data_IF_527316028881
#
_entry.id   IF_527316028881
#
_cell.length_a   1.000
_cell.length_b   1.000
_cell.length_c   1.000
_cell.angle_alpha   90.00
_cell.angle_beta   90.00
_cell.angle_gamma   90.00
#
_symmetry.space_group_name_H-M   'P 1'
#
loop_
_entity.id
_entity.type
_entity.pdbx_description
1 polymer ?
#
# COMPACT_ATOMS: atom_id res chain seq x y z
N UNK A 1 25.58 32.31 -15.06
CA UNK A 1 25.76 33.21 -16.13
C UNK A 1 27.09 32.30 -16.63
N UNK A 2 27.42 31.74 -17.96
CA UNK A 2 28.19 31.83 -19.27
C UNK A 2 27.09 31.20 -20.12
N UNK A 3 27.49 31.98 -21.51
CA UNK A 3 26.74 31.78 -22.71
C UNK A 3 27.82 31.02 -23.64
N UNK A 4 27.63 30.01 -24.16
CA UNK A 4 28.65 29.61 -24.99
C UNK A 4 27.15 29.10 -25.96
N UNK A 5 26.77 29.19 -27.55
CA UNK A 5 26.40 28.77 -28.60
C UNK A 5 27.16 28.29 -29.55
N UNK A 6 26.54 27.60 -30.24
CA UNK A 6 26.56 26.26 -31.12
C UNK A 6 25.30 26.04 -31.89
N UNK A 7 25.03 26.86 -33.10
CA UNK A 7 23.76 26.34 -33.86
C UNK A 7 24.41 24.81 -34.76
N UNK A 8 23.31 24.09 -34.99
CA UNK A 8 22.89 23.08 -35.80
C UNK A 8 21.65 22.80 -35.74
N UNK A 9 20.73 22.72 -36.83
CA UNK A 9 19.57 22.42 -37.64
C UNK A 9 19.68 20.63 -37.68
N UNK A 10 18.87 20.05 -37.16
CA UNK A 10 17.35 19.71 -37.50
C UNK A 10 16.62 18.53 -37.31
N UNK A 11 15.23 18.47 -37.29
CA UNK A 11 14.20 17.34 -36.81
C UNK A 11 13.88 16.64 -35.70
N UNK A 12 12.53 17.27 -35.04
CA UNK A 12 11.78 16.12 -34.81
C UNK A 12 11.05 15.48 -35.90
N UNK A 13 10.61 14.32 -35.12
CA UNK A 13 8.74 14.57 -34.75
C UNK A 13 8.58 13.35 -33.56
N UNK A 14 7.49 14.03 -32.64
CA UNK A 14 6.62 13.08 -31.90
C UNK A 14 5.85 12.84 -30.82
N UNK A 15 5.16 13.84 -30.03
CA UNK A 15 3.76 13.51 -29.22
C UNK A 15 3.59 14.36 -27.89
N UNK A 16 3.99 15.08 -27.47
CA UNK A 16 3.20 15.13 -26.18
C UNK A 16 1.76 15.25 -26.25
N UNK A 17 0.55 15.20 -26.21
CA UNK A 17 -0.61 15.13 -25.89
C UNK A 17 -1.11 16.39 -24.80
N UNK A 18 -0.98 17.46 -25.66
CA UNK A 18 -1.21 18.74 -25.47
C UNK A 18 -3.14 18.33 -24.66
N UNK A 19 -3.61 18.55 -23.76
CA UNK A 19 -4.63 18.60 -23.50
C UNK A 19 -5.33 20.03 -23.24
N UNK A 20 -6.19 20.37 -24.61
CA UNK A 20 -6.47 21.70 -24.88
C UNK A 20 -7.48 22.37 -24.49
N UNK A 21 -7.35 23.43 -24.21
CA UNK A 21 -8.61 24.17 -23.25
C UNK A 21 -9.21 24.17 -24.56
N UNK A 22 -10.61 24.40 -23.96
CA UNK A 22 -11.89 23.93 -25.16
C UNK A 22 -12.03 25.62 -25.80
N UNK A 23 -11.80 25.35 -27.42
CA UNK A 23 -11.63 26.59 -28.35
C UNK A 23 -13.31 26.93 -28.03
N UNK A 24 -13.52 28.33 -27.95
CA UNK A 24 -15.00 29.04 -28.05
C UNK A 24 -15.75 28.14 -29.26
N UNK A 25 -15.59 27.23 -29.73
CA UNK A 25 -16.59 26.75 -31.14
C UNK A 25 -16.80 25.69 -30.29
N UNK A 26 -15.98 24.48 -29.61
CA UNK A 26 -16.73 23.86 -28.96
C UNK A 26 -17.65 23.66 -27.58
N UNK A 27 -18.13 25.30 -26.84
CA UNK A 27 -18.91 25.51 -26.19
C UNK A 27 -20.29 25.78 -26.89
N UNK A 28 -20.25 26.05 -28.30
CA UNK A 28 -21.02 27.15 -29.41
C UNK A 28 -21.54 25.54 -29.77
N UNK A 29 -20.80 24.03 -30.20
CA UNK A 29 -21.46 23.06 -30.43
C UNK A 29 -22.34 22.49 -29.58
N UNK A 30 -21.56 22.50 -28.09
CA UNK A 30 -23.03 21.74 -27.39
C UNK A 30 -23.93 23.00 -26.89
N UNK A 31 -23.94 23.85 -27.20
CA UNK A 31 -24.91 24.81 -26.98
C UNK A 31 -25.79 24.72 -28.24
N UNK A 32 -25.66 24.36 -29.30
CA UNK A 32 -26.35 24.16 -30.28
C UNK A 32 -27.13 22.82 -30.44
N UNK A 33 -26.19 21.91 -29.65
CA UNK A 33 -26.38 20.41 -29.64
C UNK A 33 -27.65 20.59 -28.39
N UNK A 34 -27.57 20.95 -27.23
CA UNK A 34 -29.06 21.28 -26.29
C UNK A 34 -30.54 21.98 -26.58
N UNK A 35 -30.22 22.56 -28.16
CA UNK A 35 -30.71 23.72 -28.59
C UNK A 35 -31.68 22.76 -29.32
N UNK A 36 -30.57 21.88 -30.15
CA UNK A 36 -31.44 20.65 -31.64
C UNK A 36 -31.91 19.41 -30.46
N UNK A 37 -31.31 19.24 -29.16
CA UNK A 37 -32.13 18.26 -28.37
C UNK A 37 -33.77 18.85 -27.85
N UNK A 38 -33.58 20.35 -27.48
CA UNK A 38 -34.52 21.02 -26.86
C UNK A 38 -35.45 20.96 -27.89
N UNK A 39 -35.28 21.38 -29.41
CA UNK A 39 -36.11 21.10 -30.74
C UNK A 39 -36.49 19.79 -30.74
N UNK A 40 -35.93 18.56 -30.56
CA UNK A 40 -36.29 17.49 -31.09
C UNK A 40 -37.79 17.17 -29.66
N UNK A 41 -37.26 16.91 -28.50
CA UNK A 41 -38.25 17.15 -27.80
C UNK A 41 -39.71 17.52 -28.09
N UNK A 42 -39.18 18.67 -28.45
CA UNK A 42 -40.51 19.34 -28.39
C UNK A 42 -41.48 18.91 -29.68
N UNK A 43 -40.72 18.17 -30.68
CA UNK A 43 -41.48 17.61 -31.84
C UNK A 43 -41.68 16.55 -31.55
N UNK A 44 -41.17 16.14 -30.77
CA UNK A 44 -41.72 14.50 -30.35
C UNK A 44 -43.16 14.47 -29.18
N UNK A 45 -42.66 15.46 -28.35
CA UNK A 45 -43.83 15.85 -27.70
C UNK A 45 -44.84 16.50 -28.37
N UNK A 46 -44.85 16.67 -29.49
CA UNK A 46 -46.05 17.29 -30.19
C UNK A 46 -46.83 16.44 -30.89
N UNK A 47 -46.04 15.51 -31.11
CA UNK A 47 -46.32 14.33 -32.15
C UNK A 47 -47.31 12.93 -31.05
N UNK A 48 -47.02 13.30 -29.69
CA UNK A 48 -47.66 12.32 -28.80
C UNK A 48 -49.06 13.30 -28.40
N UNK A 49 -48.81 14.47 -28.45
CA UNK A 49 -50.27 14.93 -28.39
C UNK A 49 -51.06 15.19 -29.45
N UNK A 50 -50.13 15.49 -30.79
CA UNK A 50 -51.41 15.30 -32.09
C UNK A 50 -51.73 13.73 -32.44
N UNK A 51 -50.93 12.53 -31.58
CA UNK A 51 -51.41 11.29 -31.82
C UNK A 51 -53.16 11.10 -30.78
N UNK A 52 -52.98 11.98 -29.76
CA UNK A 52 -53.97 11.79 -28.70
C UNK A 52 -55.12 12.76 -28.97
N UNK A 53 -54.69 13.91 -29.92
CA UNK A 53 -55.68 14.72 -30.21
C UNK A 53 -56.29 15.36 -31.63
N UNK A 54 -55.92 14.68 -32.60
CA UNK A 54 -55.78 14.48 -33.66
C UNK A 54 -55.75 15.42 -34.83
N UNK A 55 -54.55 16.60 -34.53
CA UNK A 55 -54.49 17.67 -34.91
C UNK A 55 -53.26 17.76 -35.33
N UNK A 56 -53.26 18.52 -36.82
CA UNK A 56 -52.74 18.89 -37.66
C UNK A 56 -51.27 19.88 -36.86
N UNK A 57 -50.54 20.47 -37.66
CA UNK A 57 -49.35 21.23 -37.33
C UNK A 57 -50.03 22.51 -36.64
N UNK A 58 -48.77 23.30 -35.87
CA UNK A 58 -49.37 24.52 -35.37
C UNK A 58 -49.92 25.32 -35.88
N UNK A 59 -49.65 25.44 -37.26
CA UNK A 59 -49.74 26.71 -38.43
C UNK A 59 -50.69 25.95 -39.22
N UNK A 60 -51.41 25.03 -39.03
CA UNK A 60 -53.07 24.44 -39.74
C UNK A 60 -53.99 24.48 -38.57
N UNK A 61 -53.65 24.97 -37.58
CA UNK A 61 -54.38 25.07 -35.78
C UNK A 61 -55.13 26.69 -36.12
N UNK A 62 -54.60 27.54 -37.36
CA UNK A 62 -55.31 29.17 -37.16
C UNK A 62 -56.69 29.10 -38.02
N UNK A 63 -56.87 28.02 -38.35
CA UNK A 63 -58.04 28.19 -39.08
C UNK A 63 -59.76 28.61 -38.53
N UNK A 64 -59.62 27.55 -37.09
CA UNK A 64 -61.10 27.42 -36.50
C UNK A 64 -61.18 27.36 -34.83
N UNK A 65 -61.62 28.63 -34.37
CA UNK A 65 -61.94 28.46 -32.85
C UNK A 65 -61.36 28.45 -31.84
N UNK A 66 -60.00 28.59 -31.57
CA UNK A 66 -58.98 28.33 -30.85
C UNK A 66 -58.23 29.52 -30.67
N UNK A 67 -58.66 30.29 -29.74
CA UNK A 67 -57.95 31.82 -29.23
C UNK A 67 -56.56 31.89 -29.13
N UNK A 68 -55.95 32.50 -29.91
CA UNK A 68 -54.71 32.53 -30.01
C UNK A 68 -53.70 32.90 -28.86
N UNK A 69 -54.52 32.94 -27.12
CA UNK A 69 -53.83 32.89 -26.24
C UNK A 69 -53.10 31.27 -25.80
N UNK A 70 -54.00 30.38 -26.40
CA UNK A 70 -53.54 29.28 -25.50
C UNK A 70 -52.60 28.78 -26.12
N UNK A 71 -51.89 29.11 -27.68
CA UNK A 71 -50.92 28.33 -28.39
C UNK A 71 -49.74 29.18 -27.72
N UNK A 72 -50.02 30.94 -27.50
CA UNK A 72 -48.99 31.57 -27.15
C UNK A 72 -48.78 31.08 -25.84
N UNK A 73 -49.59 30.42 -24.65
CA UNK A 73 -48.95 30.52 -23.31
C UNK A 73 -48.40 28.91 -23.37
N UNK A 74 -48.36 28.40 -24.01
CA UNK A 74 -47.84 26.52 -23.86
C UNK A 74 -46.30 26.71 -24.38
N UNK A 75 -46.36 27.55 -25.96
CA UNK A 75 -45.20 28.09 -25.96
C UNK A 75 -43.90 28.82 -25.06
N UNK A 76 -44.39 30.17 -24.49
CA UNK A 76 -43.58 30.54 -23.95
C UNK A 76 -43.60 29.52 -22.57
N UNK A 77 -44.80 28.97 -22.02
CA UNK A 77 -44.01 27.95 -20.74
C UNK A 77 -42.86 26.91 -21.45
N UNK A 78 -42.92 26.49 -22.46
CA UNK A 78 -41.49 25.40 -22.90
C UNK A 78 -40.34 26.16 -22.89
N UNK A 79 -40.11 27.56 -23.48
CA UNK A 79 -39.44 28.43 -23.72
C UNK A 79 -38.61 28.88 -22.10
N UNK A 80 -39.63 28.75 -21.32
CA UNK A 80 -39.22 29.91 -20.22
C UNK A 80 -38.74 28.46 -19.22
N UNK A 81 -39.11 27.02 -19.48
CA UNK A 81 -38.96 25.98 -18.56
C UNK A 81 -37.39 25.83 -19.40
N UNK A 82 -37.16 25.85 -20.35
CA UNK A 82 -35.37 25.65 -20.99
C UNK A 82 -34.84 26.71 -20.81
N UNK A 83 -35.17 27.95 -20.69
CA UNK A 83 -34.66 28.61 -20.16
C UNK A 83 -33.80 28.59 -18.59
N UNK A 84 -34.83 28.47 -17.78
CA UNK A 84 -34.98 27.80 -16.77
C UNK A 84 -33.81 27.22 -15.99
N UNK A 85 -34.25 25.77 -16.88
CA UNK A 85 -33.30 24.98 -16.79
C UNK A 85 -31.55 25.07 -17.11
N UNK A 86 -31.48 25.88 -18.05
CA UNK A 86 -29.97 26.19 -18.71
C UNK A 86 -29.37 27.55 -17.91
N UNK A 87 -30.19 28.34 -17.06
CA UNK A 87 -29.93 28.84 -16.55
C UNK A 87 -29.29 28.84 -15.14
N UNK A 88 -30.17 27.71 -14.37
CA UNK A 88 -29.63 27.00 -13.01
C UNK A 88 -28.33 26.03 -13.17
N UNK A 89 -27.94 25.47 -14.73
CA UNK A 89 -26.93 24.70 -14.91
C UNK A 89 -25.96 25.97 -14.68
N UNK A 90 -25.95 26.82 -15.70
CA UNK A 90 -25.06 28.06 -15.80
C UNK A 90 -24.29 28.62 -14.17
N UNK A 91 -25.45 28.64 -13.46
CA UNK A 91 -25.69 28.71 -11.94
C UNK A 91 -24.49 28.10 -11.10
N UNK A 92 -25.01 26.55 -11.36
CA UNK A 92 -24.40 26.05 -10.48
C UNK A 92 -23.06 25.33 -10.99
N UNK A 93 -23.06 25.61 -12.73
CA UNK A 93 -21.00 25.38 -13.26
C UNK A 93 -20.19 26.47 -12.28
N UNK A 94 -20.99 27.85 -12.31
CA UNK A 94 -20.29 29.10 -12.08
C UNK A 94 -20.35 28.86 -10.29
N UNK A 95 -21.07 28.41 -9.51
CA UNK A 95 -21.44 28.32 -7.96
C UNK A 95 -19.73 27.25 -7.79
N UNK A 96 -19.58 25.93 -8.80
CA UNK A 96 -18.76 25.04 -8.51
C UNK A 96 -17.60 25.64 -8.65
N UNK A 97 -17.38 26.14 -9.59
CA UNK A 97 -15.82 26.77 -9.92
C UNK A 97 -15.37 28.13 -8.92
N UNK A 98 -16.72 28.74 -8.06
CA UNK A 98 -16.11 29.60 -6.98
C UNK A 98 -15.71 28.52 -5.66
N UNK A 99 -16.19 27.64 -5.98
CA UNK A 99 -16.00 26.26 -4.63
C UNK A 99 -14.72 26.04 -4.84
N UNK A 100 -14.25 25.62 -6.21
CA UNK A 100 -13.01 24.95 -6.52
C UNK A 100 -12.14 25.95 -6.35
N UNK A 101 -12.45 27.50 -7.24
CA UNK A 101 -11.39 28.57 -6.82
C UNK A 101 -11.24 28.72 -5.00
N UNK A 102 -12.38 28.77 -4.14
CA UNK A 102 -11.92 29.15 -2.55
C UNK A 102 -11.46 28.11 -2.26
N UNK A 103 -11.40 26.99 -2.42
CA UNK A 103 -10.93 25.58 -2.18
C UNK A 103 -9.16 25.74 -2.43
N UNK A 104 -9.20 26.02 -3.62
CA UNK A 104 -7.44 26.11 -3.96
C UNK A 104 -7.04 27.18 -3.21
N UNK A 105 -7.66 28.77 -2.93
CA UNK A 105 -6.72 29.22 -2.21
C UNK A 105 -6.95 28.95 -0.26
N UNK A 106 -7.71 28.42 -0.20
CA UNK A 106 -7.69 27.81 1.25
C UNK A 106 -6.48 27.21 1.41
N UNK A 107 -6.27 25.96 0.73
CA UNK A 107 -5.08 24.68 0.03
C UNK A 107 -4.00 25.59 0.06
N UNK A 108 -3.80 26.44 -0.83
CA UNK A 108 -2.72 27.11 -1.10
C UNK A 108 -2.20 28.19 0.48
N UNK A 109 -3.02 28.71 0.81
CA UNK A 109 -2.54 29.69 1.96
C UNK A 109 -1.90 28.32 3.25
N UNK A 110 -2.59 27.41 3.35
CA UNK A 110 -2.27 26.36 3.89
C UNK A 110 -1.39 25.55 3.91
N UNK A 111 -0.91 25.40 2.80
CA UNK A 111 0.48 24.91 2.73
C UNK A 111 1.69 25.72 2.65
N UNK A 112 1.38 26.87 2.62
CA UNK A 112 2.10 28.15 2.59
C UNK A 112 2.97 28.11 4.03
N UNK A 113 1.81 28.20 4.76
CA UNK A 113 1.88 28.26 5.91
C UNK A 113 2.85 26.59 6.88
N UNK A 114 2.34 25.71 6.40
CA UNK A 114 3.37 24.57 6.64
C UNK A 114 4.91 24.82 5.96
N UNK A 115 5.13 25.65 4.98
CA UNK A 115 6.34 25.55 4.22
C UNK A 115 7.23 26.45 5.25
N UNK A 116 6.66 26.99 6.38
CA UNK A 116 7.31 27.99 6.98
C UNK A 116 8.20 27.62 7.52
N UNK A 117 9.38 28.29 8.03
CA UNK A 117 10.52 27.78 8.87
C UNK A 117 9.93 28.67 9.84
N UNK A 118 9.31 29.14 10.61
CA UNK A 118 8.26 28.84 12.17
C UNK A 118 7.73 27.97 12.24
N UNK A 119 7.97 27.08 13.39
CA UNK A 119 7.19 26.13 13.82
C UNK A 119 5.86 26.19 14.02
N UNK A 120 5.65 27.43 14.89
CA UNK A 120 4.14 27.75 15.16
C UNK A 120 3.26 28.00 13.80
N UNK A 121 3.59 28.83 12.66
CA UNK A 121 3.18 28.44 11.45
C UNK A 121 3.13 27.32 10.54
N UNK A 122 3.88 26.48 10.67
CA UNK A 122 3.83 25.37 10.47
C UNK A 122 2.20 24.23 10.88
N UNK A 123 2.77 24.44 12.67
CA UNK A 123 1.27 23.64 13.29
C UNK A 123 0.03 24.72 12.68
N UNK A 124 -0.02 25.82 12.83
CA UNK A 124 -0.93 26.23 11.87
C UNK A 124 -1.55 26.12 10.74
N UNK A 125 -0.35 25.63 9.54
CA UNK A 125 -0.87 25.50 8.26
C UNK A 125 -1.21 23.56 8.36
N UNK A 126 -0.80 23.32 9.57
CA UNK A 126 -1.33 21.79 9.62
C UNK A 126 -2.95 21.78 9.92
N UNK A 127 -2.89 22.85 10.97
CA UNK A 127 -4.82 22.26 11.54
C UNK A 127 -5.55 22.84 10.45
N UNK A 128 -4.84 23.84 9.28
CA UNK A 128 -5.79 24.71 8.35
C UNK A 128 -5.88 23.17 7.64
N UNK A 129 -5.14 22.59 6.74
CA UNK A 129 -5.10 21.83 6.16
C UNK A 129 -5.76 20.67 6.53
N UNK A 130 -6.10 20.14 8.17
CA UNK A 130 -6.82 18.96 8.58
C UNK A 130 -8.20 19.49 8.50
N UNK A 131 -8.69 21.02 8.80
CA UNK A 131 -9.72 21.54 8.87
C UNK A 131 -10.49 21.28 7.60
N UNK A 132 -9.67 21.97 6.55
CA UNK A 132 -9.91 21.95 4.98
C UNK A 132 -10.51 20.52 4.55
N UNK A 133 -9.56 19.60 4.82
CA UNK A 133 -9.45 18.74 5.01
C UNK A 133 -11.11 17.91 5.30
N UNK A 134 -11.67 18.27 6.52
CA UNK A 134 -13.02 17.43 7.05
C UNK A 134 -13.95 18.13 6.50
N UNK A 135 -13.96 19.63 6.14
CA UNK A 135 -14.92 20.48 5.38
C UNK A 135 -15.15 19.83 3.55
N UNK A 136 -14.43 18.91 3.30
CA UNK A 136 -14.15 18.49 2.19
C UNK A 136 -14.97 17.06 1.23
N UNK A 137 -14.82 17.06 0.57
CA UNK A 137 -15.04 15.56 -0.40
C UNK A 137 -14.23 15.03 -0.94
N UNK A 138 -14.44 13.77 -1.18
CA UNK A 138 -12.97 12.86 -0.71
C UNK A 138 -11.98 13.21 -2.14
N UNK A 139 -11.95 13.79 -3.12
CA UNK A 139 -11.27 14.26 -3.98
C UNK A 139 -10.03 15.09 -3.40
N UNK A 140 -10.75 16.33 -2.93
CA UNK A 140 -10.48 17.64 -2.34
C UNK A 140 -9.74 17.24 -0.97
N UNK A 141 -9.96 16.26 -0.41
CA UNK A 141 -9.64 15.82 1.32
C UNK A 141 -8.13 15.16 0.52
N UNK A 142 -8.19 14.31 -0.16
CA UNK A 142 -6.86 13.68 -0.67
C UNK A 142 -5.77 14.57 -1.19
N UNK A 143 -6.14 15.47 -2.06
CA UNK A 143 -5.19 16.47 -1.83
C UNK A 143 -4.85 17.41 -0.82
N UNK A 144 -5.62 17.61 0.53
CA UNK A 144 -4.70 17.97 1.61
C UNK A 144 -3.87 16.97 2.27
N UNK A 145 -4.37 15.51 2.15
CA UNK A 145 -3.44 14.69 2.94
C UNK A 145 -2.45 14.49 1.77
N UNK A 146 -2.40 14.50 0.40
CA UNK A 146 -0.81 14.87 -0.36
C UNK A 146 -0.16 15.56 -0.15
N UNK A 147 -0.59 17.24 0.23
CA UNK A 147 0.69 18.07 0.98
C UNK A 147 1.24 17.36 1.42
N UNK A 148 0.25 17.32 3.22
CA UNK A 148 0.76 16.52 4.46
C UNK A 148 1.52 15.52 3.87
N UNK A 149 1.61 14.43 3.26
CA UNK A 149 2.23 13.57 2.72
C UNK A 149 3.77 13.68 2.19
N UNK A 150 3.27 14.67 1.34
CA UNK A 150 4.29 15.58 0.45
C UNK A 150 5.30 16.47 1.36
N UNK A 151 5.20 16.93 2.59
CA UNK A 151 5.81 17.23 3.58
C UNK A 151 6.84 16.29 4.40
N UNK A 152 6.29 15.22 4.58
CA UNK A 152 7.00 14.15 5.13
C UNK A 152 8.08 13.60 4.43
N UNK A 153 7.98 13.69 2.96
CA UNK A 153 8.93 13.12 2.03
C UNK A 153 9.78 14.43 2.17
N UNK A 154 9.89 15.41 2.16
CA UNK A 154 10.99 16.05 2.37
C UNK A 154 12.12 15.85 3.04
N UNK A 155 13.39 15.88 2.33
CA UNK A 155 14.77 15.25 3.11
C UNK A 155 14.96 15.92 4.39
N UNK A 156 14.90 15.16 5.48
CA UNK A 156 14.89 14.95 7.09
C UNK A 156 16.28 14.15 7.60
N UNK A 157 17.08 14.76 8.18
CA UNK A 157 17.98 13.99 9.60
C UNK A 157 17.54 13.45 10.67
N UNK A 158 17.16 12.87 10.78
CA UNK A 158 16.47 12.21 11.88
C UNK A 158 17.22 11.72 13.34
N UNK A 159 18.34 12.58 13.04
CA UNK A 159 19.30 12.36 14.76
C UNK A 159 18.91 13.40 16.11
N UNK A 160 17.72 13.24 15.97
CA UNK A 160 16.97 14.09 17.45
C UNK A 160 18.09 15.35 17.74
N UNK A 161 19.39 16.00 17.57
CA UNK A 161 19.27 17.28 17.76
C UNK A 161 19.02 18.26 17.18
N UNK A 162 18.57 19.49 17.83
CA UNK A 162 18.32 20.79 17.68
C UNK A 162 18.83 21.39 16.34
N UNK A 163 18.42 21.07 14.99
CA UNK A 163 19.17 21.59 14.02
C UNK A 163 19.22 23.09 14.15
N UNK A 164 20.42 23.45 14.35
CA UNK A 164 20.96 25.00 14.54
C UNK A 164 21.49 25.32 13.28
N UNK A 165 20.61 24.70 12.32
CA UNK A 165 20.78 25.27 10.96
C UNK A 165 22.45 24.72 10.42
N UNK A 166 22.92 24.15 9.93
CA UNK A 166 24.05 24.06 8.52
C UNK A 166 23.51 23.28 7.28
N UNK A 167 23.05 23.80 6.23
CA UNK A 167 23.22 23.29 5.05
C UNK A 167 23.68 21.91 4.80
N UNK A 168 22.94 20.89 4.62
CA UNK A 168 23.73 19.47 4.30
C UNK A 168 24.02 19.24 2.74
N UNK A 169 25.23 19.75 2.88
CA UNK A 169 25.82 18.99 1.30
C UNK A 169 26.34 17.81 1.13
N UNK A 170 24.62 16.93 0.55
CA UNK A 170 25.22 15.57 0.25
C UNK A 170 25.80 15.41 -1.18
N UNK A 171 27.20 14.74 -0.62
CA UNK A 171 27.90 14.63 -2.25
C UNK A 171 27.89 12.82 -2.34
N UNK A 172 26.98 12.59 -3.54
CA UNK A 172 27.26 11.35 -3.68
C UNK A 172 28.00 11.12 -5.17
N UNK A 173 28.75 10.24 -4.74
CA UNK A 173 30.01 9.69 -6.37
C UNK A 173 29.68 8.61 -6.90
N UNK A 174 29.31 8.65 -7.87
CA UNK A 174 29.17 7.60 -9.04
C UNK A 174 30.29 7.08 -9.58
N UNK A 175 31.08 6.32 -9.47
CA UNK A 175 31.92 5.64 -10.33
C UNK A 175 31.55 4.45 -11.23
N UNK A 176 31.46 5.08 -12.71
CA UNK A 176 31.71 4.60 -14.01
C UNK A 176 33.09 4.26 -14.45
N UNK A 177 33.27 3.44 -15.68
CA UNK A 177 34.07 2.91 -15.94
C UNK A 177 34.90 3.45 -16.66
N UNK A 178 34.07 4.89 -17.18
CA UNK A 178 34.79 5.42 -17.59
C UNK A 178 34.73 7.58 -16.97
N UNK A 179 34.82 6.83 -15.86
CA UNK A 179 35.19 7.93 -14.60
C UNK A 179 34.09 8.57 -13.24
N UNK A 180 34.35 9.30 -12.66
CA UNK A 180 33.90 9.28 -11.80
C UNK A 180 32.49 10.66 -11.63
N UNK A 181 31.22 10.58 -11.49
CA UNK A 181 31.00 11.96 -11.48
C UNK A 181 30.04 12.04 -9.99
N UNK A 182 29.84 12.95 -9.35
CA UNK A 182 29.91 13.58 -8.80
C UNK A 182 28.90 14.77 -8.59
N UNK A 183 27.56 14.23 -7.85
CA UNK A 183 26.16 14.46 -8.09
C UNK A 183 26.60 15.64 -6.05
N UNK A 184 26.41 16.79 -6.53
CA UNK A 184 26.30 17.88 -5.32
C UNK A 184 24.66 17.93 -5.05
N UNK A 185 24.60 17.77 -3.54
CA UNK A 185 22.69 18.52 -3.57
C UNK A 185 23.14 19.35 -2.10
N UNK A 186 22.66 20.42 -1.86
CA UNK A 186 22.61 21.06 -0.64
C UNK A 186 21.06 20.96 -0.45
N UNK A 187 20.93 20.46 1.24
CA UNK A 187 19.73 20.43 1.96
C UNK A 187 20.04 21.24 2.94
N UNK A 188 18.52 22.39 2.88
CA UNK A 188 17.99 23.19 4.41
C UNK A 188 17.17 22.17 5.90
N UNK A 189 17.59 21.94 6.10
CA UNK A 189 17.03 21.44 7.73
C UNK A 189 16.54 23.01 8.58
N UNK A 190 15.01 22.49 8.32
CA UNK A 190 14.33 23.39 9.01
C UNK A 190 14.14 22.59 10.58
N UNK A 191 14.53 24.10 11.35
CA UNK A 191 14.45 24.15 12.90
C UNK A 191 12.87 23.44 13.20
N UNK A 192 13.37 22.63 14.19
CA UNK A 192 11.63 21.34 15.13
C UNK A 192 10.94 20.61 13.79
N UNK A 193 11.54 20.51 12.83
CA UNK A 193 11.31 19.38 11.79
C UNK A 193 10.34 18.38 11.72
N UNK A 194 11.06 17.76 13.21
CA UNK A 194 10.56 16.44 13.66
C UNK A 194 9.45 16.75 14.43
N UNK A 195 9.21 18.22 15.40
CA UNK A 195 8.10 17.73 15.67
C UNK A 195 6.80 18.00 15.13
N UNK A 196 7.06 18.37 13.95
CA UNK A 196 6.29 19.03 12.49
C UNK A 196 5.93 17.69 11.88
N UNK A 197 7.04 16.66 11.84
CA UNK A 197 6.45 15.58 11.11
C UNK A 197 6.10 14.94 11.88
N UNK A 198 6.12 14.56 13.35
CA UNK A 198 5.54 13.67 14.27
C UNK A 198 3.75 14.45 14.26
N UNK A 199 3.86 15.46 14.44
CA UNK A 199 2.31 15.92 14.56
C UNK A 199 1.51 15.40 13.04
N UNK A 200 1.56 15.81 12.29
CA UNK A 200 1.54 15.65 11.03
C UNK A 200 1.08 14.23 10.95
N UNK A 201 2.13 13.19 11.41
CA UNK A 201 1.71 11.61 11.69
C UNK A 201 0.61 11.44 12.65
N UNK A 202 0.42 12.54 13.46
CA UNK A 202 -0.51 12.32 14.69
C UNK A 202 -1.58 12.28 14.03
N UNK A 203 -2.04 13.57 13.29
CA UNK A 203 -3.30 14.06 12.74
C UNK A 203 -3.44 13.00 11.61
N UNK A 204 -2.75 12.82 10.85
CA UNK A 204 -2.91 11.20 9.93
C UNK A 204 -3.88 10.20 10.95
N UNK A 205 -2.95 9.66 11.96
CA UNK A 205 -3.31 8.87 12.36
C UNK A 205 -5.02 8.84 13.40
N UNK A 206 -4.76 9.69 13.63
CA UNK A 206 -6.30 10.13 14.64
C UNK A 206 -7.67 10.07 13.44
N UNK A 207 -7.37 10.26 12.49
CA UNK A 207 -8.12 10.63 11.37
C UNK A 207 -8.27 9.01 10.74
N UNK A 208 -7.46 8.25 11.00
CA UNK A 208 -7.35 6.55 10.30
C UNK A 208 -8.41 5.60 11.92
N UNK A 209 -8.77 6.45 13.10
CA UNK A 209 -8.84 5.55 13.58
C UNK A 209 -10.46 5.25 13.58
N UNK A 210 -10.87 3.96 13.44
CA UNK A 210 -12.01 3.42 13.11
C UNK A 210 -13.30 3.90 13.54
N UNK A 211 -13.17 4.86 14.18
CA UNK A 211 -14.53 5.71 14.79
C UNK A 211 -13.87 7.07 14.62
N UNK A 212 -13.40 7.59 13.92
CA UNK A 212 -13.02 8.73 13.24
C UNK A 212 -14.48 9.45 12.74
N UNK A 213 -14.96 10.18 13.26
CA UNK A 213 -16.01 11.41 12.70
C UNK A 213 -15.51 11.86 10.56
N UNK A 214 -14.67 12.41 11.06
CA UNK A 214 -14.20 12.48 9.70
C UNK A 214 -12.95 11.44 9.09
N UNK A 215 -13.11 10.11 8.92
CA UNK A 215 -12.31 9.41 8.55
C UNK A 215 -11.47 9.36 7.27
N UNK A 216 -10.43 8.95 7.41
CA UNK A 216 -9.45 9.63 6.02
C UNK A 216 -9.13 8.01 5.78
N UNK A 217 -9.57 7.14 6.66
CA UNK A 217 -9.03 5.56 6.23
C UNK A 217 -9.01 5.13 4.83
N UNK A 218 -10.11 6.18 4.01
CA UNK A 218 -9.74 5.53 2.36
C UNK A 218 -9.54 6.28 1.38
N UNK A 219 -8.21 6.68 1.92
CA UNK A 219 -7.95 7.78 1.27
C UNK A 219 -6.65 7.06 0.99
N UNK A 220 -5.62 7.68 -0.17
CA UNK A 220 -4.20 7.35 -0.32
C UNK A 220 -3.62 7.71 0.20
N UNK A 221 -2.12 6.98 0.93
CA UNK A 221 -1.27 7.54 1.48
C UNK A 221 0.40 7.27 1.01
N UNK A 222 0.94 8.41 0.73
CA UNK A 222 2.28 7.98 0.19
C UNK A 222 3.35 8.86 0.70
N UNK A 223 3.82 7.53 1.90
CA UNK A 223 5.26 7.84 2.87
C UNK A 223 6.22 7.09 2.04
N UNK A 224 6.42 7.11 0.81
CA UNK A 224 7.08 6.55 -0.21
C UNK A 224 9.02 7.56 0.40
N UNK A 225 9.75 6.94 0.51
CA UNK A 225 11.21 7.57 0.83
C UNK A 225 11.09 8.01 2.36
N UNK A 226 10.04 8.35 2.83
CA UNK A 226 9.82 9.46 4.28
C UNK A 226 10.72 8.75 5.52
N UNK A 227 11.83 9.33 5.96
CA UNK A 227 12.47 8.58 7.28
C UNK A 227 11.41 8.74 8.60
N UNK A 228 10.73 8.08 9.11
CA UNK A 228 9.97 7.66 10.22
C UNK A 228 11.51 7.72 11.62
N UNK A 229 11.21 8.61 12.46
CA UNK A 229 12.22 8.15 13.20
C UNK A 229 11.59 8.28 14.87
N UNK A 230 10.09 8.31 14.58
CA UNK A 230 8.82 7.87 15.30
C UNK A 230 7.33 7.86 14.84
N UNK A 231 6.94 7.14 15.18
CA UNK A 231 5.60 7.46 14.54
C UNK A 231 4.04 6.65 15.56
N UNK A 232 3.29 7.19 15.62
CA UNK A 232 1.83 5.94 16.65
C UNK A 232 0.90 5.68 15.23
N UNK A 233 1.12 5.02 14.78
CA UNK A 233 -0.26 4.47 13.94
C UNK A 233 -1.14 3.35 14.57
N UNK A 234 -1.73 3.02 16.09
CA UNK A 234 -1.73 2.48 16.63
C UNK A 234 -3.49 2.67 16.63
N UNK A 235 -3.87 1.22 16.04
CA UNK A 235 -5.80 1.01 15.79
C UNK A 235 -6.31 2.04 14.66
N UNK A 236 -4.55 2.56 13.73
CA UNK A 236 -5.24 3.03 12.79
C UNK A 236 -5.75 1.59 11.21
N UNK A 237 -6.63 2.41 10.66
CA UNK A 237 -7.38 1.57 9.70
C UNK A 237 -6.91 1.94 7.97
N UNK A 238 -6.09 1.47 7.41
CA UNK A 238 -5.67 1.38 6.36
C UNK A 238 -6.71 1.04 5.26
N UNK A 239 -7.32 2.12 4.77
CA UNK A 239 -8.39 0.60 3.64
C UNK A 239 -8.15 1.64 2.13
N UNK A 240 -7.94 2.57 2.18
CA UNK A 240 -7.61 3.44 0.67
C UNK A 240 -6.45 2.37 -0.30
N UNK A 241 -7.14 2.70 -1.66
CA UNK A 241 -6.32 1.70 -2.52
C UNK A 241 -4.49 1.87 -2.51
N UNK A 242 -4.40 2.84 -2.27
CA UNK A 242 -2.74 2.48 -2.01
C UNK A 242 -2.27 3.36 -0.84
N UNK A 243 -1.39 2.05 -0.10
CA UNK A 243 -0.53 2.92 1.00
C UNK A 243 0.39 2.53 0.90
N UNK A 244 1.89 3.52 0.57
CA UNK A 244 2.95 3.16 0.21
C UNK A 244 3.94 4.00 1.00
N UNK A 245 4.84 2.80 1.60
CA UNK A 245 5.95 3.24 2.32
C UNK A 245 7.09 2.72 2.05
N UNK A 246 6.99 2.82 0.32
CA UNK A 246 7.90 2.54 -0.76
C UNK A 246 9.35 3.21 -0.14
N UNK A 247 10.50 2.56 0.34
CA UNK A 247 11.47 3.00 0.19
C UNK A 247 11.87 3.91 1.72
N UNK A 248 10.67 3.88 2.35
CA UNK A 248 10.52 4.40 3.95
C UNK A 248 12.04 3.84 4.20
N UNK A 249 12.63 4.97 5.77
CA UNK A 249 13.13 4.35 6.75
C UNK A 249 12.46 4.30 8.09
N UNK A 250 12.76 3.04 8.95
CA UNK A 250 12.28 3.52 10.09
C UNK A 250 13.30 3.61 10.96
N UNK A 251 14.15 4.34 11.90
CA UNK A 251 14.31 4.64 12.41
C UNK A 251 14.05 4.96 14.37
N UNK A 252 14.93 5.73 15.07
CA UNK A 252 14.76 5.72 16.26
C UNK A 252 14.17 4.60 17.41
N UNK A 253 13.62 4.75 18.27
CA UNK A 253 13.55 3.62 19.40
C UNK A 253 12.25 2.79 18.72
N UNK A 254 11.14 3.58 18.53
CA UNK A 254 9.86 2.39 17.50
C UNK A 254 9.31 3.25 17.23
N UNK A 255 8.39 2.67 15.68
CA UNK A 255 7.40 2.98 15.06
C UNK A 255 6.55 1.76 15.49
N UNK A 256 4.91 2.16 15.81
CA UNK A 256 4.07 1.02 16.38
C UNK A 256 2.74 1.22 15.56
N UNK A 257 2.47 0.37 14.92
CA UNK A 257 0.83 -0.11 13.96
C UNK A 257 0.38 -1.47 15.02
N UNK A 258 0.47 -1.13 16.39
CA UNK A 258 -0.12 -2.02 16.80
C UNK A 258 -1.58 -1.94 16.77
N UNK A 259 -2.34 -3.10 16.73
CA UNK A 259 -3.99 -3.34 17.01
C UNK A 259 -4.30 -2.62 15.38
N UNK A 260 -3.75 -2.00 14.28
CA UNK A 260 -4.21 -1.78 13.03
C UNK A 260 -4.61 -1.96 12.35
N UNK A 261 -5.45 -2.15 11.30
CA UNK A 261 -5.71 -2.65 10.61
C UNK A 261 -5.39 -2.04 8.74
N UNK A 262 -5.09 -3.05 7.94
CA UNK A 262 -4.16 -3.02 6.71
C UNK A 262 -5.43 -3.66 6.00
N UNK A 263 -6.35 -3.08 5.24
CA UNK A 263 -7.36 -3.67 3.88
C UNK A 263 -7.04 -3.00 3.19
N UNK A 264 -6.15 -2.61 2.57
CA UNK A 264 -5.65 -1.74 1.24
C UNK A 264 -5.44 -2.42 0.35
N UNK A 265 -6.17 -2.51 -1.11
CA UNK A 265 -5.71 -2.99 -2.26
C UNK A 265 -4.16 -3.20 -2.04
N UNK A 266 -3.28 -2.18 -1.99
CA UNK A 266 -1.99 -2.53 -2.44
C UNK A 266 -1.25 -1.68 -1.03
N UNK A 267 -0.28 -2.37 -0.33
CA UNK A 267 0.25 -2.04 0.69
C UNK A 267 1.88 -2.54 0.77
N UNK A 268 2.64 -1.14 0.50
CA UNK A 268 3.71 -1.20 -0.40
C UNK A 268 5.03 -0.88 0.69
N UNK A 269 5.74 -1.89 1.67
CA UNK A 269 7.07 -0.99 2.32
C UNK A 269 8.33 -2.28 1.35
N UNK A 270 7.99 -2.05 0.05
CA UNK A 270 9.37 -2.78 -0.40
C UNK A 270 10.56 -1.97 -0.83
N UNK A 271 11.65 -1.98 -0.59
CA UNK A 271 13.32 -0.94 -0.30
C UNK A 271 13.56 -0.38 0.89
N UNK A 272 12.23 -0.47 1.92
CA UNK A 272 12.13 0.12 2.92
C UNK A 272 13.83 -0.93 4.14
N UNK A 273 14.06 0.63 5.00
CA UNK A 273 14.83 0.55 5.57
C UNK A 273 14.13 0.13 7.57
N UNK A 274 14.55 -0.49 7.98
CA UNK A 274 13.83 -1.00 9.29
C UNK A 274 15.71 -1.11 10.26
N UNK A 275 15.65 0.02 10.83
CA UNK A 275 16.68 0.06 11.29
C UNK A 275 16.46 0.80 12.79
N UNK A 276 15.34 1.02 13.47
CA UNK A 276 14.42 1.10 14.95
C UNK A 276 15.07 -0.33 15.59
N UNK A 277 15.11 0.55 16.91
CA UNK A 277 14.94 -0.97 18.11
C UNK A 277 13.95 -1.81 17.85
N UNK A 278 12.66 -1.31 17.97
CA UNK A 278 11.47 -2.02 17.55
C UNK A 278 10.42 -1.51 16.60
N UNK A 279 9.97 -2.45 15.28
CA UNK A 279 8.64 -1.95 14.47
C UNK A 279 7.37 -3.09 15.30
N UNK A 280 6.13 -2.52 15.58
CA UNK A 280 5.66 -3.28 16.17
C UNK A 280 4.28 -3.40 15.55
N UNK A 281 3.75 -4.44 15.15
CA UNK A 281 2.44 -5.14 14.60
C UNK A 281 1.57 -5.76 15.59
N UNK A 282 1.72 -5.49 16.86
CA UNK A 282 1.06 -6.37 17.50
C UNK A 282 0.33 -6.70 17.24
N UNK A 283 -0.85 -7.67 17.43
CA UNK A 283 -2.34 -7.56 17.18
C UNK A 283 -3.14 -6.99 15.52
N UNK A 284 -1.97 -7.10 15.04
CA UNK A 284 -2.61 -6.13 12.90
C UNK A 284 -3.10 -7.26 12.32
N UNK A 285 -3.97 -6.48 12.02
CA UNK A 285 -5.26 -7.23 10.86
C UNK A 285 -4.36 -7.17 9.55
N UNK A 286 -4.50 -8.00 8.60
CA UNK A 286 -3.86 -7.67 7.36
C UNK A 286 -5.12 -8.63 6.76
N UNK A 287 -6.50 -8.05 6.05
CA UNK A 287 -7.66 -8.35 5.47
C UNK A 287 -7.38 -8.01 3.68
N UNK A 288 -7.07 -9.34 2.97
CA UNK A 288 -7.48 -9.02 1.39
C UNK A 288 -6.01 -7.85 0.88
N UNK A 289 -5.72 -8.02 -0.27
CA UNK A 289 -4.59 -7.12 -0.65
C UNK A 289 -3.38 -7.71 -0.95
N UNK A 290 -2.38 -6.91 -1.05
CA UNK A 290 -0.88 -7.44 -1.47
C UNK A 290 -0.22 -6.15 -0.25
N UNK A 291 0.51 -7.11 0.64
CA UNK A 291 1.64 -6.58 1.59
C UNK A 291 2.61 -7.07 1.23
N UNK A 292 3.77 -5.81 0.58
CA UNK A 292 4.80 -6.17 -0.15
C UNK A 292 5.75 -5.57 1.15
N UNK A 293 7.04 -6.47 1.49
CA UNK A 293 8.14 -6.03 1.86
C UNK A 293 9.54 -6.82 0.61
N UNK A 294 9.27 -6.42 -0.52
CA UNK A 294 10.03 -7.12 -1.98
C UNK A 294 11.60 -6.02 -1.01
N UNK A 295 12.31 -6.60 -1.38
CA UNK A 295 13.86 -5.82 -1.18
C UNK A 295 13.87 -5.26 0.47
N UNK A 296 13.30 -5.43 0.98
CA UNK A 296 13.35 -4.79 2.91
C UNK A 296 14.92 -4.88 3.40
N UNK A 297 15.31 -4.33 4.35
CA UNK A 297 16.06 -4.49 5.21
C UNK A 297 15.31 -4.73 6.76
N UNK A 298 15.76 -5.77 7.42
CA UNK A 298 15.71 -5.35 8.90
C UNK A 298 16.79 -5.56 9.52
N UNK A 299 17.29 -4.67 9.81
CA UNK A 299 18.85 -4.51 10.23
C UNK A 299 19.33 -4.44 11.98
N UNK A 300 18.45 -3.82 12.41
CA UNK A 300 18.81 -3.14 14.08
C UNK A 300 17.82 -4.47 15.12
N UNK A 301 16.62 -3.74 15.00
CA UNK A 301 15.57 -4.00 16.18
C UNK A 301 14.46 -4.91 15.56
N UNK A 302 13.67 -5.37 16.50
CA UNK A 302 12.58 -6.34 16.38
C UNK A 302 11.34 -6.14 15.64
N UNK A 303 11.09 -6.38 14.76
CA UNK A 303 10.07 -6.83 13.89
C UNK A 303 9.15 -7.87 14.77
N UNK A 304 7.74 -7.20 15.59
CA UNK A 304 7.28 -7.87 16.06
C UNK A 304 5.61 -7.83 15.97
N UNK A 305 5.30 -8.95 15.58
CA UNK A 305 4.13 -9.82 14.84
C UNK A 305 2.73 -10.12 15.90
N UNK A 306 3.09 -10.47 16.72
CA UNK A 306 2.81 -11.73 17.81
C UNK A 306 0.99 -10.96 17.58
N UNK A 307 0.38 -11.98 17.84
CA UNK A 307 -1.16 -11.91 17.78
C UNK A 307 -1.49 -11.73 16.45
N UNK A 308 -0.90 -11.27 15.53
CA UNK A 308 -0.96 -10.52 14.70
C UNK A 308 -2.21 -12.13 13.36
N UNK A 309 -3.27 -11.07 12.46
CA UNK A 309 -4.12 -11.79 11.95
C UNK A 309 -3.62 -11.36 10.42
N UNK A 310 -3.41 -12.61 9.98
CA UNK A 310 -3.59 -12.69 8.29
C UNK A 310 -4.91 -13.07 7.57
N UNK A 311 -5.84 -12.69 7.24
CA UNK A 311 -7.14 -13.52 6.34
C UNK A 311 -7.27 -13.36 5.17
N UNK A 312 -8.20 -14.53 4.69
CA UNK A 312 -8.21 -14.70 3.26
C UNK A 312 -8.19 -13.70 2.44
N UNK A 313 -7.27 -13.71 1.25
CA UNK A 313 -6.54 -13.24 0.20
C UNK A 313 -5.81 -11.86 0.89
N UNK A 314 -5.30 -11.81 2.05
CA UNK A 314 -3.97 -10.80 2.20
C UNK A 314 -3.14 -11.90 1.96
N UNK A 315 -1.92 -11.40 1.20
CA UNK A 315 -0.89 -12.19 0.93
C UNK A 315 0.55 -11.14 1.68
N UNK A 316 1.59 -11.50 2.04
CA UNK A 316 2.51 -10.51 2.63
C UNK A 316 3.61 -12.00 2.23
N UNK A 317 4.41 -10.47 1.39
CA UNK A 317 5.64 -10.91 0.55
C UNK A 317 7.01 -10.37 1.06
N UNK A 318 7.96 -10.72 1.58
CA UNK A 318 9.07 -10.51 2.09
C UNK A 318 9.96 -11.47 0.86
N UNK A 319 10.13 -11.49 -0.43
CA UNK A 319 10.92 -11.79 -1.48
C UNK A 319 11.76 -10.96 -1.34
N UNK A 320 12.93 -11.59 -1.09
CA UNK A 320 14.47 -10.81 -1.67
C UNK A 320 14.61 -10.30 -0.56
N UNK A 321 13.79 -10.00 0.57
CA UNK A 321 14.43 -9.14 1.98
C UNK A 321 15.40 -9.89 2.82
N UNK A 322 16.10 -8.65 2.85
CA UNK A 322 17.48 -9.36 4.41
C UNK A 322 17.16 -9.32 5.64
N UNK A 323 16.88 -9.91 6.53
CA UNK A 323 17.13 -10.23 7.85
C UNK A 323 18.48 -10.31 8.96
N UNK A 324 18.86 -9.14 8.88
CA UNK A 324 20.34 -8.94 10.14
C UNK A 324 20.25 -8.49 11.38
N UNK A 325 18.56 -8.26 11.69
CA UNK A 325 18.28 -7.67 13.32
C UNK A 325 17.88 -9.06 14.29
N UNK A 326 17.69 -8.42 15.08
CA UNK A 326 17.75 -9.70 16.59
C UNK A 326 16.72 -10.54 16.26
N UNK A 327 15.48 -9.79 15.90
CA UNK A 327 13.82 -10.68 16.42
C UNK A 327 12.72 -10.89 15.41
N UNK A 328 12.13 -11.56 14.88
CA UNK A 328 11.04 -11.78 13.89
C UNK A 328 10.07 -12.65 13.96
N UNK A 329 9.32 -11.86 14.93
CA UNK A 329 8.52 -12.91 16.24
C UNK A 329 6.84 -12.47 15.58
N UNK A 330 6.13 -14.12 15.17
CA UNK A 330 4.97 -13.91 15.06
C UNK A 330 4.15 -15.16 15.80
N UNK A 331 4.85 -14.88 17.50
CA UNK A 331 4.36 -15.95 18.34
C UNK A 331 2.71 -15.68 18.17
N UNK A 332 1.70 -16.84 18.48
CA UNK A 332 0.01 -16.29 18.52
C UNK A 332 -0.38 -15.70 17.55
N UNK A 333 0.08 -15.80 16.26
CA UNK A 333 -0.31 -15.22 14.55
C UNK A 333 -1.17 -16.18 14.19
N UNK A 334 -2.64 -15.89 13.62
CA UNK A 334 -3.52 -16.34 12.93
C UNK A 334 -3.32 -16.33 11.62
N UNK A 335 -3.17 -17.38 11.09
CA UNK A 335 -3.29 -17.17 9.36
C UNK A 335 -4.15 -18.40 8.64
N UNK A 336 -5.28 -17.28 8.15
CA UNK A 336 -6.71 -17.76 7.77
C UNK A 336 -6.05 -17.62 5.95
N UNK A 337 -6.15 -18.19 4.77
CA UNK A 337 -6.80 -18.47 3.77
C UNK A 337 -5.33 -17.07 3.35
N UNK A 338 -4.77 -17.21 3.48
CA UNK A 338 -3.17 -16.01 2.99
C UNK A 338 -2.19 -16.66 2.38
N UNK A 339 -1.34 -15.73 2.09
CA UNK A 339 0.42 -16.37 1.55
C UNK A 339 1.14 -15.79 2.46
N UNK A 340 2.19 -16.35 2.81
CA UNK A 340 3.40 -15.75 3.89
C UNK A 340 4.78 -15.90 3.20
N UNK A 341 5.26 -15.41 2.22
CA UNK A 341 6.41 -15.49 1.43
C UNK A 341 7.54 -14.69 1.41
N UNK A 342 8.68 -15.97 1.64
CA UNK A 342 10.03 -15.51 2.26
C UNK A 342 10.72 -15.83 0.89
N UNK A 343 10.51 -16.12 -0.25
CA UNK A 343 11.29 -16.84 -1.25
C UNK A 343 12.39 -15.93 -1.26
N UNK A 344 13.11 -16.72 -1.67
CA UNK A 344 14.65 -15.90 -2.35
C UNK A 344 15.20 -14.39 -0.72
N UNK A 345 14.62 -14.84 0.40
CA UNK A 345 15.03 -14.15 1.37
C UNK A 345 16.33 -14.55 2.70
N UNK A 346 16.92 -13.51 2.60
CA UNK A 346 18.51 -13.61 3.66
C UNK A 346 17.69 -13.33 4.99
N UNK A 347 18.28 -14.33 5.89
CA UNK A 347 18.22 -14.39 6.96
C UNK A 347 19.79 -14.91 7.72
N UNK A 348 20.39 -13.85 8.36
CA UNK A 348 21.06 -13.74 8.91
C UNK A 348 21.38 -13.59 10.43
N UNK A 349 21.75 -14.36 11.08
CA UNK A 349 21.72 -14.45 12.63
C UNK A 349 20.64 -13.72 13.37
N UNK A 350 19.35 -13.70 12.70
CA UNK A 350 17.93 -13.56 13.28
C UNK A 350 17.52 -14.60 14.04
N UNK A 351 16.54 -14.74 15.22
CA UNK A 351 15.51 -16.01 15.62
C UNK A 351 14.20 -15.00 14.82
N UNK A 352 13.76 -16.20 14.52
CA UNK A 352 12.12 -16.48 13.89
C UNK A 352 11.40 -17.22 14.87
N UNK A 353 10.50 -16.65 15.62
CA UNK A 353 9.44 -16.71 16.18
C UNK A 353 7.91 -17.10 15.91
N UNK A 354 7.21 -18.41 15.36
CA UNK A 354 6.27 -19.07 14.92
C UNK A 354 5.62 -19.58 16.72
N UNK A 355 5.62 -19.85 17.52
CA UNK A 355 5.54 -20.32 18.69
C UNK A 355 3.95 -20.52 19.23
N UNK A 356 3.18 -20.84 19.61
CA UNK A 356 1.78 -21.09 18.91
C UNK A 356 0.89 -20.25 17.84
N UNK A 357 1.57 -20.11 17.08
CA UNK A 357 0.58 -19.77 15.62
C UNK A 357 -0.48 -20.95 15.15
N UNK A 358 -1.53 -20.50 14.23
CA UNK A 358 -2.41 -21.08 13.87
C UNK A 358 -2.33 -20.78 12.06
N UNK A 359 -2.11 -21.80 11.84
CA UNK A 359 -1.57 -21.85 10.01
C UNK A 359 -3.38 -22.93 9.02
N UNK A 360 -4.48 -21.56 8.97
CA UNK A 360 -5.44 -22.55 8.83
C UNK A 360 -5.87 -22.28 6.97
N UNK A 361 -5.30 -22.90 5.90
CA UNK A 361 -5.84 -22.89 3.98
C UNK A 361 -4.48 -21.87 3.93
N UNK A 362 -3.34 -21.15 4.74
CA UNK A 362 -2.28 -20.99 4.59
C UNK A 362 -1.00 -21.53 3.65
N UNK A 363 -0.31 -20.48 3.45
CA UNK A 363 0.38 -20.96 2.58
C UNK A 363 1.90 -20.18 3.25
N UNK A 364 2.81 -20.83 3.42
CA UNK A 364 4.08 -20.17 4.23
C UNK A 364 5.59 -20.73 3.26
N UNK A 365 5.99 -19.95 2.64
CA UNK A 365 7.43 -20.23 1.66
C UNK A 365 8.59 -19.89 2.31
N UNK A 366 9.62 -20.53 2.07
CA UNK A 366 10.28 -20.25 2.54
C UNK A 366 11.88 -20.54 1.48
N UNK A 367 10.88 -21.09 -0.18
CA UNK A 367 11.91 -21.63 -1.10
C UNK A 367 12.83 -20.87 -1.77
N UNK A 368 14.04 -21.47 -1.83
CA UNK A 368 15.33 -20.85 -1.74
C UNK A 368 15.27 -19.51 -0.92
N UNK A 369 15.21 -19.83 0.34
CA UNK A 369 15.61 -18.70 1.28
C UNK A 369 16.93 -19.50 1.77
N UNK A 370 17.61 -18.12 2.04
CA UNK A 370 19.46 -18.75 3.06
C UNK A 370 19.25 -18.28 3.95
N UNK A 371 19.19 -19.08 4.84
CA UNK A 371 19.27 -18.92 6.26
C UNK A 371 20.66 -19.70 7.20
N UNK A 372 21.00 -18.46 7.77
CA UNK A 372 22.84 -19.17 8.59
C UNK A 372 22.43 -18.66 10.42
N UNK A 373 22.33 -19.20 10.64
CA UNK A 373 22.59 -19.10 12.28
C UNK A 373 21.47 -18.35 13.18
N UNK A 374 20.80 -19.15 12.29
CA UNK A 374 19.20 -18.38 13.10
C UNK A 374 18.46 -19.42 13.12
N UNK A 375 17.85 -19.49 14.36
CA UNK A 375 16.59 -19.93 15.38
C UNK A 375 15.35 -19.99 14.83
N UNK A 376 14.83 -21.04 14.03
CA UNK A 376 13.34 -20.50 13.59
C UNK A 376 12.43 -22.04 14.48
N UNK A 377 11.61 -21.44 14.79
CA UNK A 377 10.63 -22.04 16.16
C UNK A 377 9.09 -22.02 15.57
N UNK A 378 8.74 -23.24 15.83
CA UNK A 378 7.21 -23.49 15.07
C UNK A 378 6.57 -24.40 16.47
N UNK A 379 7.01 -23.75 17.23
CA UNK A 379 7.13 -25.06 18.91
C UNK A 379 5.42 -24.31 19.44
N UNK A 380 4.50 -25.92 19.47
CA UNK A 380 3.12 -25.69 19.64
C UNK A 380 2.13 -25.27 18.47
N UNK A 381 3.11 -24.27 17.84
CA UNK A 381 2.17 -23.99 16.62
C UNK A 381 0.77 -25.07 16.00
N UNK A 382 -0.49 -24.92 15.17
CA UNK A 382 -1.35 -25.53 14.62
C UNK A 382 -1.33 -26.04 12.64
N UNK A 383 -0.85 -26.46 12.19
CA UNK A 383 -1.63 -26.41 10.45
C UNK A 383 -2.64 -27.41 10.24
N UNK A 384 -3.63 -26.03 9.79
CA UNK A 384 -4.91 -27.18 9.21
C UNK A 384 -4.80 -26.36 7.97
N UNK A 385 -5.39 -27.90 7.20
CA UNK A 385 -5.36 -26.94 5.43
C UNK A 385 -4.49 -26.46 5.09
N UNK A 386 -3.30 -26.06 5.29
CA UNK A 386 -2.17 -25.21 4.55
C UNK A 386 -0.90 -25.68 4.54
N UNK A 387 0.31 -25.05 3.93
CA UNK A 387 1.28 -25.67 3.50
C UNK A 387 2.38 -24.89 3.51
N UNK A 388 3.54 -25.33 4.36
CA UNK A 388 4.97 -24.93 4.89
C UNK A 388 5.96 -25.47 3.69
N UNK A 389 6.36 -24.89 2.88
CA UNK A 389 7.66 -24.83 2.34
C UNK A 389 9.26 -24.58 2.45
N UNK A 390 10.19 -25.41 2.35
CA UNK A 390 11.42 -25.50 2.52
C UNK A 390 12.11 -26.08 1.61
N UNK A 391 11.78 -25.63 0.67
CA UNK A 391 12.03 -26.35 -0.98
C UNK A 391 13.31 -25.89 -1.28
N UNK A 392 14.62 -26.31 -1.54
CA UNK A 392 15.29 -25.99 -2.18
C UNK A 392 16.09 -25.03 -1.06
N UNK A 393 15.38 -24.93 0.04
CA UNK A 393 16.13 -23.52 1.60
C UNK A 393 17.28 -24.40 1.34
N UNK A 394 17.97 -23.27 1.84
CA UNK A 394 19.50 -23.10 2.50
C UNK A 394 19.98 -23.23 3.97
N UNK A 395 20.02 -23.75 4.62
CA UNK A 395 20.04 -23.65 5.95
C UNK A 395 21.25 -24.18 6.89
N UNK A 396 21.89 -23.29 7.21
CA UNK A 396 23.65 -23.31 8.08
C UNK A 396 23.32 -23.08 9.76
N UNK A 397 24.43 -24.00 10.47
CA UNK A 397 25.05 -23.69 11.51
C UNK A 397 23.38 -23.04 12.62
N UNK A 398 22.07 -23.68 12.29
CA UNK A 398 21.21 -23.20 13.15
C UNK A 398 20.21 -24.16 13.83
N UNK A 399 19.17 -23.69 14.37
CA UNK A 399 17.95 -24.44 14.94
C UNK A 399 16.39 -24.87 14.37
N UNK A 400 16.01 -25.59 14.23
CA UNK A 400 14.86 -25.70 13.42
C UNK A 400 13.81 -26.68 14.21
N UNK A 401 12.96 -26.30 15.02
CA UNK A 401 11.72 -26.66 15.78
C UNK A 401 10.40 -26.80 15.59
N UNK A 402 9.97 -28.00 15.71
CA UNK A 402 8.52 -28.05 15.36
C UNK A 402 7.84 -29.14 16.67
N UNK A 403 8.85 -28.36 17.52
CA UNK A 403 8.14 -29.22 18.85
C UNK A 403 6.86 -29.28 19.04
N UNK A 404 5.83 -29.83 19.73
CA UNK A 404 4.85 -29.65 20.15
C UNK A 404 3.93 -29.15 18.98
N UNK A 405 4.25 -29.36 18.14
CA UNK A 405 3.44 -28.84 16.58
C UNK A 405 2.48 -29.82 16.23
N UNK A 406 0.76 -29.33 16.27
CA UNK A 406 -0.45 -30.10 15.64
C UNK A 406 -0.29 -30.14 14.04
N UNK A 407 -0.10 -31.18 13.22
CA UNK A 407 -0.39 -31.04 11.75
C UNK A 407 -1.85 -31.46 11.49
N UNK A 408 -2.94 -31.13 11.71
CA UNK A 408 -4.59 -31.75 11.23
C UNK A 408 -4.62 -31.75 9.70
N UNK A 409 -5.56 -31.80 9.21
CA UNK A 409 -6.31 -32.29 8.33
C UNK A 409 -5.70 -31.88 7.06
N UNK A 410 -4.72 -32.30 5.95
CA UNK A 410 -4.55 -31.88 5.13
C UNK A 410 -3.19 -30.51 5.74
N UNK A 411 -3.00 -30.25 6.97
CA UNK A 411 -1.21 -29.27 6.55
C UNK A 411 -0.34 -30.67 6.23
N UNK A 412 0.72 -29.16 5.38
CA UNK A 412 1.41 -29.89 4.89
C UNK A 412 3.10 -29.32 4.97
N UNK A 413 3.78 -29.97 5.70
CA UNK A 413 5.33 -29.28 5.99
C UNK A 413 6.22 -30.23 4.33
N UNK A 414 6.73 -29.13 3.84
CA UNK A 414 7.77 -29.91 2.50
C UNK A 414 9.48 -29.32 2.83
N UNK A 415 9.94 -30.40 2.96
CA UNK A 415 11.73 -29.89 3.16
C UNK A 415 12.29 -30.64 1.97
N UNK A 416 11.44 -31.18 0.83
CA UNK A 416 11.60 -31.42 -0.39
C UNK A 416 13.23 -30.79 -0.72
N UNK A 417 14.31 -31.46 -1.73
CA UNK A 417 15.92 -30.80 -1.72
C UNK A 417 16.16 -29.60 -0.98
N UNK A 418 16.35 -29.79 0.46
CA UNK A 418 16.81 -28.61 1.71
C UNK A 418 18.30 -29.55 1.82
N UNK A 419 18.87 -28.55 1.85
CA UNK A 419 19.99 -28.15 2.28
C UNK A 419 20.74 -28.04 3.42
N UNK A 420 20.79 -28.43 4.41
CA UNK A 420 20.78 -28.30 5.93
C UNK A 420 22.07 -28.81 6.55
N UNK A 421 22.92 -28.06 6.60
CA UNK A 421 24.45 -28.05 7.22
C UNK A 421 24.56 -27.78 8.66
N UNK A 422 25.13 -28.36 9.54
CA UNK A 422 25.06 -28.28 11.24
C UNK A 422 24.10 -27.75 11.41
N UNK A 423 23.07 -27.82 11.29
CA UNK A 423 21.80 -27.40 11.77
C UNK A 423 20.35 -28.30 12.27
N UNK A 424 20.17 -28.05 13.63
CA UNK A 424 19.10 -29.05 14.34
C UNK A 424 17.86 -29.14 14.00
N UNK A 425 17.28 -30.07 13.31
CA UNK A 425 16.02 -30.20 13.52
C UNK A 425 14.97 -30.95 13.88
N UNK A 426 14.38 -30.62 14.85
CA UNK A 426 13.34 -31.60 16.24
C UNK A 426 11.89 -31.54 15.78
N UNK A 427 11.39 -32.45 16.27
CA UNK A 427 9.81 -32.89 15.92
C UNK A 427 9.40 -33.44 17.28
N UNK A 428 9.86 -32.90 18.53
CA UNK A 428 10.09 -33.55 19.50
C UNK A 428 7.85 -33.13 20.12
N UNK A 429 7.39 -34.73 20.68
CA UNK A 429 6.03 -34.27 20.47
C UNK A 429 5.16 -33.97 19.50
N UNK A 430 5.52 -33.94 18.50
CA UNK A 430 4.58 -33.48 16.89
C UNK A 430 3.53 -34.78 17.08
N UNK A 431 2.52 -34.47 16.70
CA UNK A 431 1.26 -34.59 16.19
C UNK A 431 0.51 -34.54 14.86
N UNK A 432 0.32 -35.74 14.20
CA UNK A 432 0.20 -35.88 12.60
C UNK A 432 -1.24 -36.01 12.79
N UNK A 433 -2.63 -35.26 12.68
CA UNK A 433 -4.10 -35.64 13.05
C UNK A 433 -4.07 -35.79 11.03
N UNK A 434 -3.71 -36.20 10.78
CA UNK A 434 -3.88 -35.94 9.04
C UNK A 434 -3.26 -35.32 7.62
N UNK A 435 -2.33 -34.52 8.83
CA UNK A 435 -1.12 -33.91 8.16
C UNK A 435 -0.27 -34.71 7.77
N UNK A 436 0.20 -34.34 6.29
CA UNK A 436 2.19 -34.49 6.11
C UNK A 436 3.24 -34.18 6.31
N UNK A 437 4.15 -35.14 6.45
CA UNK A 437 5.60 -34.14 6.76
C UNK A 437 6.33 -35.12 5.11
N UNK A 438 6.73 -34.43 4.37
CA UNK A 438 7.57 -34.37 3.23
C UNK A 438 9.26 -33.79 3.07
N UNK A 439 9.89 -35.13 3.78
CA UNK A 439 11.08 -35.07 3.93
C UNK A 439 12.50 -35.56 2.42
N UNK A 440 11.38 -36.12 1.40
CA UNK A 440 12.01 -36.41 -0.30
C UNK A 440 12.97 -35.91 -0.67
N UNK A 441 14.24 -36.68 -1.09
CA UNK A 441 15.38 -35.91 -1.72
C UNK A 441 15.61 -34.69 -1.31
N UNK A 442 16.46 -34.94 0.27
CA UNK A 442 17.20 -33.91 0.91
C UNK A 442 18.52 -33.52 0.06
N UNK A 443 19.04 -32.55 -0.27
CA UNK A 443 20.44 -32.51 -0.99
C UNK A 443 21.71 -32.52 -0.01
N UNK A 444 21.34 -32.56 1.43
CA UNK A 444 22.54 -32.82 2.13
C UNK A 444 22.02 -32.26 3.83
N UNK A 445 21.90 -33.17 4.55
CA UNK A 445 21.50 -33.06 6.17
C UNK A 445 22.58 -33.99 6.76
N UNK A 446 23.88 -32.97 7.20
CA UNK A 446 24.68 -33.63 8.23
C UNK A 446 24.17 -33.95 9.84
N UNK A 447 23.42 -33.31 10.20
CA UNK A 447 22.24 -34.17 11.54
C UNK A 447 20.95 -34.78 10.92
N UNK A 448 20.85 -35.91 11.03
CA UNK A 448 19.19 -36.19 10.64
C UNK A 448 18.60 -35.47 11.69
N UNK A 449 16.80 -35.26 11.42
CA UNK A 449 16.13 -34.91 12.39
C UNK A 449 16.23 -35.79 13.70
N UNK A 450 15.44 -34.90 14.75
CA UNK A 450 15.44 -35.50 16.08
C UNK A 450 13.63 -35.67 15.69
N UNK A 451 13.35 -36.95 15.50
CA UNK A 451 12.07 -37.23 15.24
C UNK A 451 11.19 -38.34 16.33
N UNK A 452 10.47 -38.05 16.82
CA UNK A 452 9.89 -39.14 18.04
C UNK A 452 9.69 -40.59 17.52
N UNK A 453 9.94 -41.44 16.08
CA UNK A 453 9.68 -42.40 15.76
C UNK A 453 11.08 -43.47 15.62
N UNK A 454 11.34 -44.71 15.16
CA UNK A 454 12.45 -45.15 14.63
C UNK A 454 12.91 -45.51 13.69
N UNK A 455 14.00 -45.68 13.00
CA UNK A 455 14.41 -45.91 12.04
C UNK A 455 13.72 -47.14 10.88
N UNK A 456 13.82 -46.76 9.94
CA UNK A 456 12.85 -47.48 9.12
C UNK A 456 11.37 -47.69 9.22
N UNK A 457 10.62 -46.73 10.39
CA UNK A 457 9.03 -46.84 10.26
C UNK A 457 8.40 -45.76 10.79
N UNK A 458 8.62 -44.68 9.92
CA UNK A 458 7.69 -43.23 10.02
C UNK A 458 6.06 -44.05 10.02
N UNK A 459 5.57 -43.34 10.76
CA UNK A 459 3.94 -42.60 10.94
C UNK A 459 3.35 -42.79 9.40
N UNK A 460 2.33 -43.07 9.25
CA UNK A 460 1.45 -42.56 8.13
C UNK A 460 1.33 -40.91 8.06
N UNK A 461 1.61 -40.22 6.80
CA UNK A 461 1.83 -39.26 6.68
C UNK A 461 3.09 -38.39 6.60
N UNK A 462 3.91 -39.35 6.94
CA UNK A 462 5.39 -38.95 6.93
C UNK A 462 6.24 -39.51 5.12
N UNK A 463 6.64 -38.92 3.98
CA UNK A 463 7.51 -39.34 3.35
C UNK A 463 9.16 -39.12 3.06
N UNK A 464 9.79 -39.86 2.75
CA UNK A 464 9.43 -41.21 2.21
C UNK A 464 9.20 -42.26 3.05
N UNK A 465 8.54 -43.56 2.64
CA UNK A 465 8.69 -44.40 3.80
C UNK A 465 9.60 -45.13 4.55
N UNK A 466 11.01 -44.66 3.87
CA UNK A 466 12.58 -45.21 4.45
C UNK A 466 13.07 -43.97 5.04
N UNK A 467 13.29 -44.22 6.08
CA UNK A 467 13.92 -43.22 7.38
C UNK A 467 15.18 -43.90 7.74
N UNK A 468 16.38 -43.25 7.74
CA UNK A 468 16.34 -42.03 7.43
C UNK A 468 16.71 -40.97 5.24
N UNK A 469 15.94 -40.43 5.44
CA UNK A 469 15.77 -40.49 3.71
C UNK A 469 17.34 -40.64 2.98
N UNK A 470 17.03 -41.17 1.79
CA UNK A 470 18.55 -41.28 1.11
C UNK A 470 18.73 -39.79 0.59
N UNK A 471 19.70 -39.14 1.13
CA UNK A 471 20.40 -38.12 0.05
C UNK A 471 20.60 -38.04 -1.03
N UNK A 472 19.99 -36.96 -2.05
CA UNK A 472 20.55 -36.45 -3.13
C UNK A 472 21.54 -36.94 -3.98
N UNK A 473 22.23 -37.81 -4.14
CA UNK A 473 23.47 -37.63 -4.62
C UNK A 473 23.52 -36.48 -5.94
N UNK A 474 24.68 -35.08 -5.43
CA UNK A 474 24.53 -33.87 -6.08
C UNK A 474 25.64 -34.88 -7.66
N UNK A 475 25.06 -34.77 -9.10
CA UNK A 475 25.82 -34.23 -10.10
C UNK A 475 25.86 -33.12 -10.01
N UNK A 476 27.16 -32.53 -10.10
CA UNK A 476 27.86 -30.79 -10.29
C UNK A 476 27.01 -30.27 -10.92
N UNK A 477 26.67 -28.94 -10.68
CA UNK A 477 25.29 -28.10 -11.49
C UNK A 477 26.67 -28.00 -12.94
N UNK A 478 25.90 -28.50 -14.44
CA UNK A 478 26.24 -27.49 -15.83
C UNK A 478 26.51 -26.56 -16.01
#
# INVERSE_FOLDING_TARGET
MIVMGRKGKSNEPHSASSKSTPRRSQLLFAVLGMVGIGVMVFVVLWFIVAGVVNSSWPWELASEGTTRASILSTVFAAVAGMGGITYLTIAYRKQSDSEALSFMNRLENAARQLSSFDPTVQFAGIYALEALADESEEDRKQLCIDVLCGYLRLPYQGNGEPSLLREVVEKRTWTFERGNVEEIRSHILRPADREVRLTIIRTITKHLQAHSPNSWSNLNLDFTGVLFDGGDFSGAVFSGKSVSFSGASFTGTEVTFKDAVFSSENLDFSMSEFRSERIDFTGATFIGGMTYFKHARFSRGDAIFTEAKFQEGGTVSFRYANFSGRLVDFSSAEFSGGTLNFEEAVFSRVMMNFSDSVFSGSLLLFTWARIEGMWLNFHGSTFSGGELKFSNTEMSHGYLSFNDTIFEENGKVSFRRSNFVGTKVTFKDVVLGGGSLDFTNPQSWEVPPMVPWKEGKPPIGVTPEEWPPTVATTDPPK
#
